data_IF_185059509293
#
_entry.id   IF_185059509293
#
_cell.length_a   1.000
_cell.length_b   1.000
_cell.length_c   1.000
_cell.angle_alpha   90.00
_cell.angle_beta   90.00
_cell.angle_gamma   90.00
#
_symmetry.space_group_name_H-M   'P 1'
#
loop_
_entity.id
_entity.type
_entity.pdbx_description
1 polymer ?
#
# COMPACT_ATOMS: atom_id res chain seq x y z
N UNK A 1 -32.27 -23.38 -0.17
CA UNK A 1 -30.53 -23.22 0.80
C UNK A 1 -29.36 -23.56 -0.12
N UNK A 2 -29.12 -22.33 -1.01
CA UNK A 2 -27.57 -22.42 -1.43
C UNK A 2 -26.00 -22.57 -0.90
N UNK A 3 -25.79 -23.56 -0.60
CA UNK A 3 -24.16 -23.51 0.42
C UNK A 3 -23.14 -22.70 -1.13
N UNK A 4 -23.60 -21.61 -0.82
CA UNK A 4 -21.84 -21.06 -1.42
C UNK A 4 -21.12 -21.18 -0.35
N UNK A 5 -19.79 -22.16 -1.11
CA UNK A 5 -18.51 -22.59 -0.36
C UNK A 5 -18.12 -21.56 -0.12
N UNK A 6 -17.46 -21.19 1.00
CA UNK A 6 -16.35 -19.95 1.95
C UNK A 6 -15.70 -20.19 0.67
N UNK A 7 -15.50 -19.16 -0.24
CA UNK A 7 -14.11 -18.73 -1.12
C UNK A 7 -13.31 -18.07 0.57
N UNK A 8 -12.19 -19.21 0.25
CA UNK A 8 -10.84 -18.70 1.23
C UNK A 8 -10.82 -17.16 0.55
N UNK A 9 -11.42 -16.18 1.48
CA UNK A 9 -10.35 -15.07 0.83
C UNK A 9 -8.95 -14.66 1.67
N UNK A 10 -8.34 -14.00 0.69
CA UNK A 10 -6.71 -13.74 0.80
C UNK A 10 -6.92 -12.90 1.94
N UNK A 11 -5.33 -12.83 2.88
CA UNK A 11 -5.04 -12.18 4.03
C UNK A 11 -4.15 -11.39 3.10
N UNK A 12 -3.48 -10.09 3.83
CA UNK A 12 -2.22 -9.10 3.22
C UNK A 12 -1.50 -9.70 2.82
N UNK A 13 -0.30 -10.71 3.38
CA UNK A 13 0.47 -11.36 3.61
C UNK A 13 0.73 -12.47 2.15
N UNK A 14 -0.75 -13.23 1.90
CA UNK A 14 -0.22 -13.75 0.64
C UNK A 14 -0.89 -12.83 -0.43
N UNK A 15 -1.39 -11.48 -0.40
CA UNK A 15 -1.58 -10.52 -1.31
C UNK A 15 -0.30 -10.32 -1.69
N UNK A 16 0.52 -9.53 -0.48
CA UNK A 16 2.00 -9.07 -0.57
C UNK A 16 3.19 -10.62 -1.46
N UNK A 17 2.70 -12.08 -1.49
CA UNK A 17 3.07 -12.62 -1.99
C UNK A 17 3.38 -12.39 -3.54
N UNK A 18 2.18 -12.08 -3.67
CA UNK A 18 1.51 -12.54 -4.83
C UNK A 18 2.17 -10.89 -5.83
N UNK A 19 1.98 -10.03 -4.85
CA UNK A 19 2.88 -8.81 -5.61
C UNK A 19 4.01 -8.66 -5.97
N UNK A 20 4.87 -9.29 -4.93
CA UNK A 20 6.47 -9.18 -4.90
C UNK A 20 7.28 -9.26 -6.49
N UNK A 21 6.52 -10.58 -7.19
CA UNK A 21 7.32 -10.55 -8.75
C UNK A 21 6.73 -9.20 -9.61
N UNK A 22 5.90 -8.07 -8.92
CA UNK A 22 5.27 -7.39 -9.82
C UNK A 22 6.03 -6.04 -9.61
N UNK A 23 6.44 -5.70 -8.56
CA UNK A 23 6.84 -4.62 -7.91
C UNK A 23 8.19 -4.02 -7.87
N UNK A 24 9.10 -5.28 -7.77
CA UNK A 24 10.37 -5.79 -7.00
C UNK A 24 11.09 -4.99 -7.86
N UNK A 25 11.00 -4.04 -9.10
CA UNK A 25 11.73 -3.48 -10.12
C UNK A 25 11.38 -1.97 -9.99
N UNK A 26 10.26 -1.24 -8.66
CA UNK A 26 9.59 -0.24 -8.46
C UNK A 26 10.31 0.57 -7.38
N UNK A 27 10.15 1.62 -6.87
CA UNK A 27 10.23 2.37 -5.05
C UNK A 27 8.58 1.64 -5.12
N UNK A 28 8.95 1.15 -3.45
CA UNK A 28 8.11 0.92 -2.71
C UNK A 28 7.99 1.43 -1.35
N UNK A 29 6.91 2.48 -1.06
CA UNK A 29 6.58 2.64 0.44
C UNK A 29 5.92 2.21 1.09
N UNK A 30 6.14 1.33 2.33
CA UNK A 30 5.61 0.30 3.04
C UNK A 30 5.21 0.80 4.37
N UNK A 31 3.12 0.92 4.72
CA UNK A 31 2.75 1.42 6.14
C UNK A 31 3.96 0.41 7.33
N UNK A 32 3.72 1.24 8.36
CA UNK A 32 4.54 0.49 9.59
C UNK A 32 3.84 -0.79 9.70
N UNK A 33 4.53 -1.09 11.20
CA UNK A 33 3.99 -2.31 11.61
C UNK A 33 4.18 -3.88 10.30
N UNK A 34 2.92 -4.50 10.59
CA UNK A 34 3.31 -5.82 9.99
C UNK A 34 2.96 -5.90 8.43
N UNK A 35 2.71 -4.68 7.72
CA UNK A 35 3.11 -4.95 6.38
C UNK A 35 4.86 -4.12 5.83
N UNK A 36 4.85 -3.82 6.24
CA UNK A 36 6.54 -3.73 6.38
C UNK A 36 7.27 -4.87 7.04
N UNK A 37 6.82 -5.83 7.95
CA UNK A 37 7.31 -6.77 8.28
C UNK A 37 6.86 -7.96 7.33
N UNK A 38 5.59 -7.92 7.16
CA UNK A 38 5.34 -9.06 6.17
C UNK A 38 6.41 -8.95 4.92
N UNK A 39 6.30 -7.67 3.91
CA UNK A 39 7.11 -7.54 3.06
C UNK A 39 8.66 -7.88 2.92
N UNK A 40 9.48 -7.53 4.10
CA UNK A 40 10.59 -7.68 4.35
C UNK A 40 10.90 -8.97 4.77
N UNK A 41 9.91 -9.57 5.43
CA UNK A 41 10.50 -11.01 5.18
C UNK A 41 10.16 -11.79 3.99
N UNK A 42 8.90 -11.39 3.49
CA UNK A 42 8.75 -12.15 1.78
C UNK A 42 10.25 -11.86 1.04
N UNK A 43 10.17 -10.38 0.76
CA UNK A 43 11.23 -10.04 -0.26
C UNK A 43 12.05 -8.64 0.57
N UNK A 44 12.88 -8.73 1.03
CA UNK A 44 13.84 -7.68 1.21
C UNK A 44 14.79 -7.06 -0.07
N UNK A 45 13.94 -5.95 -0.23
CA UNK A 45 14.68 -5.33 -1.46
C UNK A 45 15.44 -3.80 -0.82
N UNK A 46 16.72 -3.27 -1.60
CA UNK A 46 16.78 -1.82 -1.55
C UNK A 46 15.93 -1.05 -2.09
N UNK A 47 15.12 -1.12 -2.53
CA UNK A 47 14.08 -0.09 -3.29
C UNK A 47 12.35 -0.37 -2.47
N UNK A 48 12.38 -0.90 -1.26
CA UNK A 48 11.41 -0.71 -0.55
C UNK A 48 12.05 -0.08 0.90
N UNK A 49 11.25 1.23 0.68
CA UNK A 49 11.01 1.56 2.09
C UNK A 49 10.67 1.59 3.28
N UNK A 50 10.84 0.58 4.14
CA UNK A 50 9.79 -0.19 5.06
C UNK A 50 10.22 1.33 6.48
N UNK A 51 8.49 1.49 6.60
CA UNK A 51 8.29 2.81 7.91
C UNK A 51 8.31 2.05 8.81
N UNK A 52 9.05 2.13 10.12
CA UNK A 52 9.20 2.34 11.24
C UNK A 52 8.13 2.69 12.28
N UNK A 53 7.68 3.77 11.91
CA UNK A 53 6.65 4.82 12.53
C UNK A 53 5.70 5.76 11.73
N UNK A 54 4.82 6.41 12.53
CA UNK A 54 4.48 7.10 11.88
C UNK A 54 3.50 6.75 10.68
N UNK A 55 2.11 6.81 11.36
CA UNK A 55 0.90 5.63 10.60
C UNK A 55 0.55 6.87 10.12
N UNK A 56 -0.45 6.37 8.76
CA UNK A 56 -0.88 7.67 7.62
C UNK A 56 0.45 8.30 7.09
N UNK A 57 1.33 8.44 7.37
CA UNK A 57 2.43 8.82 6.05
C UNK A 57 2.80 8.48 4.84
N UNK A 58 2.61 6.95 4.83
CA UNK A 58 3.03 5.80 3.50
C UNK A 58 2.54 6.65 2.18
N UNK A 59 1.55 7.01 2.08
CA UNK A 59 0.86 7.88 1.10
C UNK A 59 1.78 9.18 0.81
N UNK A 60 1.52 10.07 1.69
CA UNK A 60 2.20 11.34 1.52
C UNK A 60 3.69 11.22 1.38
N UNK A 61 4.07 10.20 2.06
CA UNK A 61 5.70 9.85 1.59
C UNK A 61 6.32 9.35 -0.05
N UNK A 62 4.92 8.76 -0.42
CA UNK A 62 5.12 7.95 -1.74
C UNK A 62 4.67 9.24 -2.88
N UNK A 63 3.85 9.63 -2.28
CA UNK A 63 3.42 11.25 -3.10
C UNK A 63 4.40 12.22 -3.79
N UNK A 64 5.32 12.44 -2.22
CA UNK A 64 6.38 13.59 -2.43
C UNK A 64 7.81 12.45 -3.37
N UNK A 65 8.15 11.63 -3.54
CA UNK A 65 8.69 10.58 -4.20
C UNK A 65 8.55 10.95 -5.83
N UNK A 66 7.46 10.29 -6.35
CA UNK A 66 6.48 10.23 -7.35
C UNK A 66 6.59 12.03 -7.76
N UNK A 67 6.48 12.74 -7.20
CA UNK A 67 6.53 14.56 -7.77
C UNK A 67 8.14 14.72 -8.20
N UNK A 68 8.99 14.12 -7.61
CA UNK A 68 10.56 14.24 -7.53
C UNK A 68 11.40 13.63 -8.67
N UNK A 69 10.82 12.11 -9.53
CA UNK A 69 11.38 11.67 -10.48
C UNK A 69 10.32 10.82 -10.79
N UNK A 70 10.55 10.47 -12.10
CA UNK A 70 10.16 9.48 -12.96
C UNK A 70 9.71 8.18 -12.83
N UNK A 71 10.28 7.11 -12.47
CA UNK A 71 10.06 5.59 -11.91
C UNK A 71 8.19 5.77 -11.12
N UNK A 72 8.09 4.69 -11.52
CA UNK A 72 7.00 3.89 -10.84
C UNK A 72 7.22 4.24 -9.36
N UNK A 73 6.61 4.52 -8.63
CA UNK A 73 6.39 4.39 -7.07
C UNK A 73 4.81 4.13 -6.29
N UNK A 74 5.28 3.03 -5.68
CA UNK A 74 4.02 2.58 -5.09
C UNK A 74 4.15 2.79 -3.80
N UNK A 75 3.01 3.09 -2.71
CA UNK A 75 2.62 3.45 -1.72
C UNK A 75 1.82 2.09 -1.24
N UNK A 76 1.89 1.23 -0.20
CA UNK A 76 1.60 0.00 0.01
C UNK A 76 1.02 0.72 1.72
N UNK A 77 -0.32 0.73 1.31
CA UNK A 77 -1.13 1.05 2.80
C UNK A 77 -1.90 0.45 3.45
N UNK A 78 -2.41 0.74 5.32
CA UNK A 78 -3.69 0.25 5.07
C UNK A 78 -4.87 0.97 5.71
N UNK A 79 -5.99 0.63 5.32
CA UNK A 79 -7.39 0.95 5.91
C UNK A 79 -7.39 1.86 6.88
N UNK A 80 -6.90 0.98 8.09
CA UNK A 80 -6.74 2.05 9.32
C UNK A 80 -5.85 2.93 9.64
N UNK A 81 -4.91 2.88 8.58
CA UNK A 81 -3.72 3.91 8.81
C UNK A 81 -3.79 5.41 7.20
N UNK A 82 -4.50 4.84 6.36
CA UNK A 82 -5.39 6.28 5.65
C UNK A 82 -6.40 6.66 6.36
N UNK A 83 -7.53 5.87 7.05
CA UNK A 83 -8.35 6.89 7.78
C UNK A 83 -7.35 7.80 9.22
N UNK A 84 -6.28 7.75 9.87
CA UNK A 84 -5.52 8.16 10.17
C UNK A 84 -5.12 9.40 9.51
N UNK A 85 -5.17 9.78 8.46
CA UNK A 85 -4.61 11.01 7.65
C UNK A 85 -5.07 10.92 6.35
N UNK A 86 -6.98 11.45 6.28
CA UNK A 86 -7.22 11.20 5.27
C UNK A 86 -7.12 12.45 4.53
N UNK A 87 -6.26 13.62 4.86
CA UNK A 87 -6.21 14.98 4.56
C UNK A 87 -4.77 14.45 2.87
N UNK A 88 -4.42 13.54 3.02
CA UNK A 88 -3.30 12.79 1.69
C UNK A 88 -4.46 12.75 0.65
N UNK A 89 -5.27 12.14 0.58
CA UNK A 89 -6.57 12.11 -0.43
C UNK A 89 -6.54 13.50 -0.91
N UNK A 90 -7.30 14.25 -0.51
CA UNK A 90 -7.42 15.60 -1.03
C UNK A 90 -5.93 16.03 -1.64
N UNK A 91 -4.73 15.89 -1.13
CA UNK A 91 -3.41 16.41 -1.58
C UNK A 91 -2.83 15.42 -3.03
N UNK A 92 -3.32 14.29 -3.08
CA UNK A 92 -3.15 13.75 -3.94
C UNK A 92 -4.06 14.04 -5.54
N UNK A 93 -5.19 14.57 -5.27
CA UNK A 93 -5.96 15.09 -6.02
C UNK A 93 -5.55 16.17 -6.90
N UNK A 94 -4.95 17.00 -6.08
CA UNK A 94 -4.32 18.50 -6.26
C UNK A 94 -3.11 18.35 -6.77
N UNK A 95 -2.05 17.50 -6.66
CA UNK A 95 -0.79 17.22 -7.00
C UNK A 95 -0.76 15.53 -7.67
N UNK A 96 -1.14 15.81 -8.78
CA UNK A 96 -1.59 14.52 -9.70
C UNK A 96 -0.25 14.07 -10.06
N UNK A 97 0.75 12.69 -9.97
CA UNK A 97 1.68 12.23 -10.43
C UNK A 97 1.82 11.26 -11.16
N UNK A 98 1.61 10.71 -12.12
CA UNK A 98 1.18 9.93 -13.24
C UNK A 98 2.38 8.72 -12.82
N UNK A 99 3.22 9.00 -12.22
CA UNK A 99 4.07 8.16 -11.65
C UNK A 99 3.33 7.08 -10.15
N UNK A 100 2.11 7.43 -9.70
CA UNK A 100 2.09 6.99 -8.55
C UNK A 100 1.20 6.00 -8.35
N UNK A 101 1.10 5.14 -7.66
CA UNK A 101 0.04 4.07 -7.12
C UNK A 101 0.05 4.24 -6.02
N UNK A 102 -1.31 4.40 -5.45
CA UNK A 102 -1.27 3.95 -3.83
C UNK A 102 -2.28 2.50 -3.77
N UNK A 103 -2.13 1.63 -2.72
CA UNK A 103 -2.17 0.35 -2.87
C UNK A 103 -2.93 0.50 -1.26
N UNK A 104 -4.22 0.45 -1.01
CA UNK A 104 -4.70 0.16 0.19
C UNK A 104 -5.42 -1.04 -0.05
N UNK A 105 -4.61 -1.88 1.43
CA UNK A 105 -4.78 -2.98 1.66
C UNK A 105 -6.06 -2.70 2.86
N UNK A 106 -7.43 -3.06 2.29
CA UNK A 106 -8.36 -2.83 3.14
C UNK A 106 -8.84 -4.32 4.12
N UNK A 107 -8.11 -4.74 5.17
CA UNK A 107 -8.93 -5.52 5.81
C UNK A 107 -10.01 -5.28 7.28
N UNK A 108 -10.33 -4.39 7.22
CA UNK A 108 -11.39 -3.36 8.33
C UNK A 108 -11.04 -3.68 9.56
N UNK A 109 -9.49 -3.97 9.75
CA UNK A 109 -8.88 -4.33 11.16
C UNK A 109 -7.71 -3.59 11.32
N UNK A 110 -7.32 -3.11 12.72
CA UNK A 110 -6.23 -2.58 13.18
C UNK A 110 -5.46 -3.83 13.50
N UNK A 111 -4.49 -4.97 12.66
CA UNK A 111 -4.43 -6.20 13.23
C UNK A 111 -2.89 -5.94 14.19
N UNK A 112 -2.09 -4.96 14.29
CA UNK A 112 -1.44 -4.91 14.86
C UNK A 112 -1.43 -4.33 16.35
N UNK A 113 -2.95 -3.77 16.62
CA UNK A 113 -2.94 -3.81 18.16
C UNK A 113 -4.68 -4.63 18.71
N UNK A 114 -4.51 -5.93 17.99
CA UNK A 114 -5.77 -6.71 18.56
C UNK A 114 -6.41 -7.12 17.95
N UNK A 115 -7.12 -6.28 16.53
CA UNK A 115 -7.45 -6.57 15.39
C UNK A 115 -9.22 -5.82 15.31
N UNK A 116 -8.80 -4.66 16.33
CA UNK A 116 -9.94 -4.04 16.45
C UNK A 116 -10.63 -3.02 15.02
N UNK A 117 -12.10 -3.48 15.17
CA UNK A 117 -12.19 -2.70 13.72
C UNK A 117 -12.01 -1.36 13.15
N UNK A 118 -11.13 -1.64 12.00
CA UNK A 118 -11.63 0.05 11.51
C UNK A 118 -13.15 0.31 10.74
N UNK A 119 -13.23 2.36 10.90
CA UNK A 119 -14.32 2.59 10.01
C UNK A 119 -14.37 1.78 8.41
N UNK A 120 -13.66 1.74 7.62
CA UNK A 120 -13.82 1.07 6.51
C UNK A 120 -14.03 -0.44 6.09
N UNK A 121 -14.00 -1.08 7.67
CA UNK A 121 -14.64 -2.48 8.04
C UNK A 121 -16.23 -2.07 8.14
N UNK A 122 -16.77 -0.99 7.96
CA UNK A 122 -17.92 -0.64 8.74
C UNK A 122 -18.71 0.18 7.84
N UNK A 123 -18.70 1.73 8.04
CA UNK A 123 -19.83 2.47 6.97
C UNK A 123 -18.82 3.21 6.02
N UNK A 124 -17.45 3.60 5.81
CA UNK A 124 -16.81 4.33 5.98
C UNK A 124 -16.14 3.28 4.65
N UNK A 125 -16.69 3.61 2.77
CA UNK A 125 -16.23 3.27 1.75
C UNK A 125 -14.59 4.35 1.50
N UNK A 126 -13.57 4.12 1.32
CA UNK A 126 -12.25 4.40 1.31
C UNK A 126 -12.35 4.99 -0.30
N UNK A 127 -12.84 4.20 -1.15
CA UNK A 127 -13.02 4.59 -2.98
C UNK A 127 -13.65 5.73 -2.96
N UNK A 128 -15.24 5.61 -2.18
CA UNK A 128 -15.91 7.23 -2.09
C UNK A 128 -15.17 7.96 -1.61
N UNK A 129 -14.48 7.86 -0.78
CA UNK A 129 -13.60 8.85 -0.12
C UNK A 129 -12.76 9.74 -0.93
N UNK A 130 -12.24 8.71 -1.59
CA UNK A 130 -11.17 8.86 -2.49
C UNK A 130 -11.86 9.96 -3.57
N UNK A 131 -12.73 9.74 -4.20
CA UNK A 131 -13.59 10.01 -5.28
C UNK A 131 -13.82 11.38 -4.68
N UNK A 132 -14.62 11.56 -4.11
CA UNK A 132 -15.11 12.79 -3.24
C UNK A 132 -13.96 14.11 -3.06
N UNK A 133 -12.63 13.11 -2.74
CA UNK A 133 -11.56 14.21 -2.59
C UNK A 133 -11.25 14.51 -4.19
N UNK A 134 -11.80 14.43 -5.22
CA UNK A 134 -11.01 14.99 -6.77
C UNK A 134 -10.09 13.79 -7.34
N UNK A 135 -9.89 12.33 -6.87
CA UNK A 135 -8.87 11.20 -7.57
C UNK A 135 -10.07 10.97 -8.37
N UNK A 136 -9.39 11.01 -9.53
CA UNK A 136 -10.01 10.48 -10.84
C UNK A 136 -10.19 8.76 -11.17
N UNK A 137 -8.71 8.05 -11.31
CA UNK A 137 -8.36 6.86 -11.35
C UNK A 137 -8.68 5.92 -9.46
N UNK A 138 -9.88 5.55 -8.94
CA UNK A 138 -9.89 4.86 -7.78
C UNK A 138 -10.44 3.47 -8.51
N UNK A 139 -9.87 2.73 -8.29
CA UNK A 139 -10.70 1.13 -8.46
C UNK A 139 -10.55 0.62 -7.19
N UNK A 140 -11.95 -0.04 -6.77
CA UNK A 140 -12.15 -0.87 -5.53
C UNK A 140 -12.13 -2.66 -5.94
N UNK A 141 -11.27 -3.62 -5.46
CA UNK A 141 -11.16 -4.78 -6.41
C UNK A 141 -11.06 -5.61 -4.83
N UNK A 142 -11.46 -7.07 -5.18
CA UNK A 142 -11.16 -8.31 -3.98
C UNK A 142 -9.56 -8.73 -3.86
N UNK A 143 -9.33 -9.24 -2.60
CA UNK A 143 -7.74 -9.60 -3.16
C UNK A 143 -7.46 -10.73 -3.99
N UNK A 144 -7.99 -11.51 -4.61
CA UNK A 144 -7.69 -12.42 -5.76
C UNK A 144 -7.18 -11.13 -7.34
N UNK A 145 -8.21 -10.35 -7.45
CA UNK A 145 -7.44 -9.30 -8.68
C UNK A 145 -6.59 -8.06 -8.54
N UNK A 146 -6.32 -8.09 -7.06
CA UNK A 146 -5.36 -7.27 -6.89
C UNK A 146 -3.76 -7.05 -7.60
N UNK A 147 -3.42 -8.24 -7.45
CA UNK A 147 -2.25 -8.55 -8.46
C UNK A 147 -2.57 -7.88 -10.39
N UNK A 148 -3.51 -8.32 -10.62
CA UNK A 148 -3.83 -8.03 -11.73
C UNK A 148 -4.13 -6.45 -12.01
N UNK A 149 -5.08 -5.11 -10.82
CA UNK A 149 -5.44 -4.11 -10.81
C UNK A 149 -4.08 -2.95 -10.59
N UNK A 150 -2.93 -4.20 -9.94
CA UNK A 150 -1.19 -3.29 -9.51
C UNK A 150 -0.63 -3.08 -11.00
N UNK A 151 -0.96 -4.61 -11.71
CA UNK A 151 -0.06 -4.52 -12.96
C UNK A 151 -0.73 -3.74 -14.05
N UNK A 152 -1.90 -3.41 -13.88
CA UNK A 152 -2.63 -2.73 -15.45
C UNK A 152 -2.02 -1.39 -15.03
N UNK A 153 -2.25 -0.83 -13.47
CA UNK A 153 -1.97 0.46 -13.34
C UNK A 153 -0.36 0.69 -12.95
N UNK A 154 0.52 -0.31 -13.23
CA UNK A 154 2.17 0.06 -13.67
C UNK A 154 2.08 0.08 -15.24
N UNK A 155 1.24 -0.55 -16.14
CA UNK A 155 1.17 -0.17 -17.29
C UNK A 155 0.65 1.04 -17.92
N UNK A 156 -0.06 1.32 -16.63
CA UNK A 156 -0.41 2.57 -17.28
C UNK A 156 0.16 3.82 -16.89
N UNK A 157 -0.38 5.14 -17.18
CA UNK A 157 0.49 6.38 -17.49
C UNK A 157 -0.87 7.20 -16.64
N UNK A 158 -1.12 7.32 -15.37
CA UNK A 158 -1.89 8.07 -14.80
C UNK A 158 -2.23 7.50 -13.28
N UNK A 159 -1.65 8.15 -12.35
CA UNK A 159 -2.07 8.29 -10.32
C UNK A 159 -3.51 7.56 -10.56
N UNK A 160 -2.94 6.18 -9.27
CA UNK A 160 -4.02 5.15 -9.30
C UNK A 160 -4.19 5.11 -8.10
N UNK A 161 -5.43 4.78 -7.19
CA UNK A 161 -5.80 4.50 -6.02
C UNK A 161 -6.22 3.32 -6.36
N UNK A 162 -6.07 2.28 -5.27
CA UNK A 162 -6.14 0.66 -5.34
C UNK A 162 -6.97 0.49 -3.88
N UNK A 163 -7.87 -0.09 -4.02
CA UNK A 163 -8.77 -0.18 -2.95
C UNK A 163 -8.38 -1.79 -2.79
N UNK A 164 -8.03 -2.77 -1.90
CA UNK A 164 -7.86 -4.30 -2.19
C UNK A 164 -8.65 -4.52 -0.44
N UNK A 165 -9.84 -5.01 -1.09
CA UNK A 165 -10.69 -6.09 -0.31
C UNK A 165 -9.97 -6.72 -0.07
N UNK A 166 -9.67 -7.50 1.48
CA UNK A 166 -9.12 -8.56 1.95
C UNK A 166 -10.17 -9.05 3.21
N UNK A 167 -9.23 -10.58 3.59
CA UNK A 167 -9.73 -10.74 5.16
C UNK A 167 -8.47 -10.26 6.03
N UNK A 168 -9.22 -10.07 7.26
CA UNK A 168 -8.46 -9.77 8.23
C UNK A 168 -7.78 -11.17 8.85
N UNK A 169 -6.57 -10.81 8.94
CA UNK A 169 -5.45 -12.02 9.63
C UNK A 169 -3.90 -11.78 9.47
N UNK A 170 -3.46 -11.76 10.60
CA UNK A 170 -2.08 -11.70 11.15
C UNK A 170 -0.50 -13.05 10.31
N UNK A 171 0.18 -12.98 9.91
CA UNK A 171 1.41 -14.04 10.07
C UNK A 171 2.38 -13.84 11.37
N UNK A 172 2.63 -14.65 11.65
CA UNK A 172 3.69 -14.27 12.83
C UNK A 172 5.02 -14.02 12.07
N UNK A 173 5.55 -12.73 12.34
CA UNK A 173 6.72 -12.17 11.73
C UNK A 173 7.52 -11.60 12.65
N UNK A 174 9.12 -11.66 12.51
CA UNK A 174 10.01 -10.48 13.65
C UNK A 174 9.60 -9.51 13.00
N UNK A 175 10.17 -8.63 14.40
CA UNK A 175 10.44 -6.94 14.17
C UNK A 175 11.52 -6.83 13.12
N UNK A 176 11.78 -6.35 11.89
CA UNK A 176 12.50 -5.69 11.19
C UNK A 176 13.44 -5.05 12.28
N UNK A 177 15.15 -5.34 12.38
CA UNK A 177 15.87 -5.09 13.43
C UNK A 177 17.06 -4.34 12.47
N UNK A 178 16.40 -3.95 11.39
CA UNK A 178 17.36 -3.01 10.44
C UNK A 178 17.33 -1.58 10.98
N UNK A 179 18.44 -0.87 11.08
CA UNK A 179 18.41 0.75 11.73
C UNK A 179 17.70 1.42 10.44
N UNK A 180 17.56 2.47 11.07
CA UNK A 180 15.99 3.17 10.62
C UNK A 180 17.19 4.32 9.65
N UNK A 181 18.54 4.42 9.72
CA UNK A 181 19.33 5.02 8.76
C UNK A 181 19.52 4.61 7.45
N UNK A 182 19.78 3.29 7.88
CA UNK A 182 20.58 2.01 6.82
C UNK A 182 18.95 1.73 5.65
N UNK A 183 17.96 2.12 7.02
CA UNK A 183 17.00 1.75 5.56
C UNK A 183 16.64 2.84 5.04
N UNK A 184 17.11 4.13 5.22
CA UNK A 184 16.99 4.95 4.36
C UNK A 184 18.21 5.39 3.41
N UNK A 185 19.10 5.02 3.70
CA UNK A 185 20.15 5.47 2.67
C UNK A 185 20.63 4.34 1.60
N UNK A 186 20.22 3.08 1.79
CA UNK A 186 19.70 2.11 0.74
C UNK A 186 18.89 2.43 -0.49
N UNK A 187 17.34 2.87 0.43
CA UNK A 187 16.44 3.19 -0.28
C UNK A 187 17.00 4.60 -1.32
N UNK A 188 17.62 5.42 -0.27
CA UNK A 188 17.99 6.75 -1.21
C UNK A 188 19.10 6.44 -2.40
N UNK A 189 19.84 5.34 -2.11
CA UNK A 189 20.46 4.98 -3.00
C UNK A 189 20.09 4.63 -4.42
N UNK A 190 19.10 3.86 -4.62
CA UNK A 190 18.04 3.43 -4.96
C UNK A 190 17.32 4.74 -6.23
N UNK A 191 16.74 5.65 -5.00
CA UNK A 191 16.40 6.37 -5.90
C UNK A 191 17.46 7.24 -6.83
N UNK A 192 18.43 8.01 -6.36
CA UNK A 192 19.31 8.25 -7.04
C UNK A 192 20.06 7.73 -8.26
N UNK A 193 19.96 6.35 -8.27
CA UNK A 193 20.95 5.51 -9.07
C UNK A 193 20.59 5.58 -10.13
N UNK A 194 19.41 5.68 -10.36
CA UNK A 194 18.03 5.16 -11.12
C UNK A 194 17.15 6.41 -11.89
N UNK A 195 17.95 7.80 -11.58
CA UNK A 195 17.38 8.93 -11.96
C UNK A 195 18.52 9.34 -13.24
N UNK A 196 19.87 8.46 -13.38
CA UNK A 196 20.51 8.82 -14.32
C UNK A 196 20.29 7.63 -15.57
#
# INVERSE_FOLDING_TARGET
MHHFGKVTEMIRSEILKELVPIISDHLVVCNIGLPSQELHLIDDQPSNFYMLGTMGLASSIGLGLALSQKKKVISIDGDGSVLTNLGTLPTIANNVANNFILLIIDNGSYGSTGDQPTYAGKKTSLAAVAKACGCENVIECRAEDTATAVRDALDGNQMTIIICKCDSGNVKVPVISMDPVVIRDRFMKEVISKNN
#
